data_IF_773528247417
#
_entry.id   IF_773528247417
#
_cell.length_a   1.000
_cell.length_b   1.000
_cell.length_c   1.000
_cell.angle_alpha   90.00
_cell.angle_beta   90.00
_cell.angle_gamma   90.00
#
_symmetry.space_group_name_H-M   'P 1'
#
loop_
_entity.id
_entity.type
_entity.pdbx_description
1 polymer ?
#
# COMPACT_ATOMS: atom_id res chain seq x y z
N UNK A 1 -10.05 30.45 -1.87
CA UNK A 1 -9.39 29.76 -1.68
C UNK A 1 -8.29 29.74 -1.33
N UNK A 2 -8.08 28.36 -0.32
CA UNK A 2 -6.64 28.27 0.33
C UNK A 2 -5.22 27.92 -0.90
N UNK A 3 -4.54 29.26 -0.90
CA UNK A 3 -2.95 28.94 -1.57
C UNK A 3 -2.44 27.40 -0.65
N UNK A 4 -1.97 26.52 -1.32
CA UNK A 4 -1.58 25.65 -0.81
C UNK A 4 0.26 25.79 -1.58
N UNK A 5 1.02 26.50 -0.39
CA UNK A 5 2.27 26.61 -1.10
C UNK A 5 2.95 25.10 -1.36
N UNK A 6 3.40 25.12 -3.03
CA UNK A 6 4.22 23.65 -3.44
C UNK A 6 5.35 24.00 -2.61
N UNK A 7 5.54 22.52 -1.57
CA UNK A 7 6.67 22.56 -0.66
C UNK A 7 8.01 22.18 -2.02
N UNK A 8 9.56 22.73 -1.85
CA UNK A 8 10.41 22.74 -2.49
C UNK A 8 10.58 20.91 -2.98
N UNK A 9 10.49 20.01 -2.42
CA UNK A 9 10.68 18.40 -2.55
C UNK A 9 9.00 18.04 -3.47
N UNK A 10 8.43 18.77 -3.25
CA UNK A 10 6.95 18.51 -4.59
C UNK A 10 7.51 19.44 -5.89
N UNK A 11 7.84 20.71 -5.63
CA UNK A 11 8.39 21.07 -6.87
C UNK A 11 9.56 20.00 -7.57
N UNK A 12 10.63 19.51 -6.74
CA UNK A 12 11.35 18.78 -7.25
C UNK A 12 10.78 17.66 -7.93
N UNK A 13 10.44 16.53 -7.38
CA UNK A 13 9.09 15.61 -7.38
C UNK A 13 8.52 15.84 -8.65
N UNK A 14 7.86 16.80 -9.13
CA UNK A 14 7.27 17.20 -10.32
C UNK A 14 8.24 17.12 -11.52
N UNK A 15 9.51 18.07 -11.27
CA UNK A 15 10.34 18.65 -12.34
C UNK A 15 11.15 17.31 -12.52
N UNK A 16 11.35 16.20 -11.70
CA UNK A 16 11.48 14.50 -11.52
C UNK A 16 10.51 13.98 -12.37
N UNK A 17 9.52 14.14 -12.56
CA UNK A 17 8.31 13.16 -13.43
C UNK A 17 8.33 13.90 -14.45
N UNK A 18 8.40 15.28 -14.91
CA UNK A 18 8.15 15.93 -16.15
C UNK A 18 9.50 15.76 -16.77
N UNK A 19 10.42 15.14 -16.24
CA UNK A 19 11.52 14.40 -16.84
C UNK A 19 11.70 13.34 -17.64
N UNK A 20 10.95 12.58 -16.52
CA UNK A 20 10.99 11.32 -17.19
C UNK A 20 9.93 11.08 -18.51
N UNK A 21 8.94 12.10 -18.33
CA UNK A 21 7.95 11.94 -18.92
C UNK A 21 8.17 12.71 -20.76
N UNK A 22 8.77 13.34 -20.27
CA UNK A 22 9.07 14.45 -21.46
C UNK A 22 10.99 14.24 -21.88
N UNK A 23 11.89 13.61 -21.21
CA UNK A 23 13.25 13.70 -21.65
C UNK A 23 12.60 12.14 -22.22
N UNK A 24 13.07 11.60 -23.21
CA UNK A 24 12.10 10.55 -23.77
C UNK A 24 12.19 9.44 -23.25
N UNK A 25 11.14 8.47 -23.07
CA UNK A 25 10.45 7.44 -22.34
C UNK A 25 12.37 6.41 -22.05
N UNK A 26 12.68 5.92 -20.99
CA UNK A 26 14.41 5.32 -21.17
C UNK A 26 14.60 4.04 -22.04
N UNK A 27 13.11 3.39 -22.76
CA UNK A 27 13.48 2.72 -24.01
C UNK A 27 13.65 3.03 -24.86
N UNK A 28 14.00 4.22 -25.31
CA UNK A 28 14.23 5.22 -26.66
C UNK A 28 15.47 4.78 -26.86
N UNK A 29 16.32 4.47 -25.67
CA UNK A 29 17.19 4.97 -26.21
C UNK A 29 18.37 3.22 -26.16
N UNK A 30 17.83 2.53 -25.60
CA UNK A 30 18.32 1.05 -25.60
C UNK A 30 16.67 0.48 -26.07
N UNK A 31 16.12 0.30 -26.80
CA UNK A 31 15.03 -0.91 -27.26
C UNK A 31 15.27 -2.28 -27.50
N UNK A 32 14.77 -2.91 -26.30
CA UNK A 32 15.12 -4.86 -25.97
C UNK A 32 14.03 -5.52 -27.00
N UNK A 33 12.73 -4.55 -26.89
CA UNK A 33 11.54 -5.23 -28.23
C UNK A 33 12.44 -4.84 -29.57
N UNK A 34 12.11 -5.82 -30.31
CA UNK A 34 12.28 -5.65 -31.88
C UNK A 34 11.12 -5.29 -32.15
N UNK A 35 11.15 -4.46 -33.16
CA UNK A 35 9.82 -3.60 -33.35
C UNK A 35 9.11 -4.50 -34.70
N UNK A 36 9.84 -5.35 -35.27
CA UNK A 36 9.27 -6.49 -36.39
C UNK A 36 8.48 -7.37 -35.67
N UNK A 37 8.56 -7.80 -34.60
CA UNK A 37 7.80 -8.39 -33.60
C UNK A 37 6.27 -7.93 -33.01
N UNK A 38 4.90 -8.43 -33.12
CA UNK A 38 3.76 -7.98 -33.27
C UNK A 38 3.25 -8.79 -31.49
N UNK A 39 3.14 -8.01 -30.73
CA UNK A 39 2.36 -8.08 -29.63
C UNK A 39 0.74 -7.48 -29.51
N UNK A 40 0.12 -8.73 -28.45
CA UNK A 40 -1.15 -8.45 -28.68
C UNK A 40 -1.60 -8.78 -26.85
N UNK A 41 -2.45 -7.43 -26.77
CA UNK A 41 -3.05 -7.74 -25.53
C UNK A 41 -4.69 -7.31 -25.59
N UNK A 42 -5.70 -8.53 -25.07
CA UNK A 42 -6.83 -7.94 -25.21
C UNK A 42 -7.36 -7.89 -27.06
N UNK A 43 -6.63 -8.70 -27.66
CA UNK A 43 -7.08 -8.08 -29.23
C UNK A 43 -6.68 -6.80 -29.51
N UNK A 44 -5.79 -6.00 -28.72
CA UNK A 44 -5.78 -4.80 -29.17
C UNK A 44 -3.71 -5.25 -29.60
N UNK A 45 -3.45 -4.56 -31.05
CA UNK A 45 -1.62 -4.49 -31.08
C UNK A 45 -1.37 -3.53 -30.21
N UNK A 46 -0.51 -4.18 -29.49
CA UNK A 46 0.39 -3.60 -28.39
C UNK A 46 2.21 -3.32 -28.63
N UNK A 47 2.25 -3.52 -29.75
CA UNK A 47 3.78 -3.60 -30.81
C UNK A 47 4.28 -2.03 -30.34
N UNK A 48 5.60 -1.82 -30.42
CA UNK A 48 6.49 -0.34 -30.05
C UNK A 48 5.80 0.53 -29.19
N UNK A 49 5.38 -0.25 -27.93
CA UNK A 49 4.73 0.33 -27.08
C UNK A 49 5.10 -0.32 -25.57
N UNK A 50 4.94 0.81 -24.60
CA UNK A 50 5.38 0.44 -23.13
C UNK A 50 5.53 -1.10 -22.94
N UNK A 51 4.03 -1.33 -23.38
CA UNK A 51 4.20 -2.99 -22.84
C UNK A 51 4.64 -3.91 -23.16
N UNK A 52 4.86 -3.72 -24.73
CA UNK A 52 5.89 -4.88 -25.42
C UNK A 52 7.08 -4.72 -25.10
N UNK A 53 7.31 -3.54 -24.53
CA UNK A 53 8.74 -3.48 -23.82
C UNK A 53 9.17 -4.14 -22.28
N UNK A 54 8.02 -3.75 -21.83
CA UNK A 54 7.78 -4.41 -20.51
C UNK A 54 7.64 -6.10 -20.39
N UNK A 55 7.07 -6.56 -21.22
CA UNK A 55 6.90 -7.98 -21.64
C UNK A 55 8.53 -8.36 -21.70
N UNK A 56 9.30 -8.00 -22.87
CA UNK A 56 10.33 -9.04 -22.76
C UNK A 56 11.28 -8.48 -21.98
N UNK A 57 11.28 -7.21 -21.10
CA UNK A 57 11.81 -6.75 -20.33
C UNK A 57 11.98 -7.53 -18.67
N UNK A 58 10.44 -8.14 -18.86
CA UNK A 58 10.18 -8.74 -17.57
C UNK A 58 10.19 -7.69 -16.37
N UNK A 59 9.91 -6.15 -17.02
CA UNK A 59 10.04 -5.19 -16.06
C UNK A 59 8.36 -4.96 -15.68
N UNK A 60 8.20 -4.14 -14.48
CA UNK A 60 6.77 -3.62 -14.30
C UNK A 60 6.16 -2.08 -14.70
N UNK A 61 5.36 -2.12 -14.99
CA UNK A 61 4.66 -0.53 -15.71
C UNK A 61 4.29 0.15 -14.60
N UNK A 62 4.41 1.27 -14.07
CA UNK A 62 3.73 2.16 -13.89
C UNK A 62 2.96 2.89 -14.53
N UNK A 63 1.67 2.94 -14.14
CA UNK A 63 0.13 2.85 -14.67
C UNK A 63 -0.66 4.05 -14.30
N UNK A 64 -1.03 4.68 -15.19
CA UNK A 64 -2.25 5.83 -14.66
C UNK A 64 -2.92 5.04 -14.20
N UNK A 65 -4.17 6.34 -13.64
CA UNK A 65 -5.39 5.84 -12.66
C UNK A 65 -6.58 5.53 -13.68
N UNK A 66 -6.26 4.55 -14.92
CA UNK A 66 -6.87 3.72 -15.64
C UNK A 66 -7.65 2.62 -15.17
N UNK A 67 -9.07 2.27 -15.25
CA UNK A 67 -9.26 1.37 -14.87
C UNK A 67 -9.07 -0.01 -15.67
N UNK A 68 -8.71 -0.44 -17.23
CA UNK A 68 -8.04 -0.82 -17.84
C UNK A 68 -6.70 -1.15 -17.51
N UNK A 69 -6.28 -0.35 -16.79
CA UNK A 69 -4.32 -1.01 -16.28
C UNK A 69 -4.13 -0.61 -14.55
N UNK A 70 -5.52 -0.65 -14.25
CA UNK A 70 -5.32 -0.05 -12.79
C UNK A 70 -5.22 -1.83 -11.52
N UNK A 71 -4.20 -1.63 -11.23
CA UNK A 71 -3.61 -2.52 -10.03
C UNK A 71 -3.92 -4.06 -10.30
N UNK A 72 -3.47 -4.62 -11.36
CA UNK A 72 -3.25 -5.95 -12.12
C UNK A 72 -2.25 -6.54 -13.25
N UNK A 73 -2.27 -7.56 -13.11
CA UNK A 73 -1.20 -8.30 -14.11
C UNK A 73 -1.93 -8.35 -15.26
N UNK A 74 -1.40 -8.07 -16.60
CA UNK A 74 -1.36 -8.27 -18.07
C UNK A 74 -1.17 -8.89 -18.54
N UNK A 75 -1.96 -10.04 -19.35
CA UNK A 75 -1.13 -10.84 -20.31
C UNK A 75 -1.35 -10.11 -21.64
N UNK A 76 0.17 -10.21 -21.91
CA UNK A 76 0.59 -9.95 -23.38
C UNK A 76 1.20 -11.02 -23.85
N UNK A 77 0.54 -11.10 -25.31
CA UNK A 77 0.94 -12.70 -26.25
C UNK A 77 1.82 -11.92 -27.17
N UNK A 78 2.87 -12.62 -27.64
CA UNK A 78 3.59 -12.57 -29.27
C UNK A 78 3.14 -13.97 -29.90
N UNK A 79 3.25 -14.06 -30.81
CA UNK A 79 3.38 -15.43 -31.82
C UNK A 79 3.50 -16.83 -30.99
N UNK A 80 4.05 -17.16 -30.13
CA UNK A 80 5.30 -17.82 -29.28
C UNK A 80 4.76 -17.94 -27.88
N UNK A 81 4.98 -16.83 -27.18
CA UNK A 81 4.75 -16.94 -25.80
C UNK A 81 3.87 -16.03 -25.20
N UNK A 82 3.56 -16.63 -23.91
CA UNK A 82 2.62 -15.55 -23.08
C UNK A 82 3.36 -14.76 -21.75
N UNK A 83 3.52 -13.52 -21.99
CA UNK A 83 3.85 -12.58 -20.79
C UNK A 83 3.24 -12.11 -19.71
N UNK A 84 3.66 -12.08 -18.89
CA UNK A 84 2.88 -11.71 -17.45
C UNK A 84 3.46 -10.21 -17.21
N UNK A 85 2.99 -9.32 -17.55
CA UNK A 85 3.21 -8.09 -17.09
C UNK A 85 2.42 -7.01 -15.33
N UNK A 86 2.84 -6.70 -14.11
CA UNK A 86 2.25 -6.24 -13.57
C UNK A 86 2.35 -4.75 -13.78
N UNK A 87 0.77 -4.40 -14.18
CA UNK A 87 0.43 -2.80 -13.92
C UNK A 87 0.06 -1.99 -12.91
N UNK A 88 0.74 -1.69 -12.01
CA UNK A 88 0.97 -0.95 -10.68
C UNK A 88 0.40 0.66 -10.78
N UNK A 89 -0.45 0.81 -10.15
CA UNK A 89 -1.06 2.32 -10.05
C UNK A 89 -0.96 2.82 -8.55
N UNK A 90 -1.26 1.98 -7.20
CA UNK A 90 -1.30 2.08 -6.05
C UNK A 90 -0.50 1.73 -5.73
N UNK A 91 0.37 2.50 -4.20
CA UNK A 91 1.40 1.60 -3.45
C UNK A 91 1.46 0.57 -2.86
N UNK A 92 -0.28 0.52 -2.19
CA UNK A 92 -0.65 -0.84 -2.30
C UNK A 92 -0.10 -2.15 -2.57
N UNK A 93 -0.55 -2.17 -4.31
CA UNK A 93 -0.48 -3.41 -5.14
C UNK A 93 1.25 -3.53 -5.41
N UNK A 94 1.79 -2.20 -5.65
CA UNK A 94 3.82 -1.85 -5.26
C UNK A 94 4.14 -2.93 -4.04
N UNK A 95 3.59 -2.53 -2.94
CA UNK A 95 4.40 -3.24 -1.46
C UNK A 95 3.77 -4.58 -1.82
N UNK A 96 2.24 -4.95 -2.19
CA UNK A 96 1.87 -6.51 -2.27
C UNK A 96 2.44 -7.03 -3.19
N UNK A 97 3.25 -7.17 -4.31
CA UNK A 97 3.93 -7.81 -5.29
C UNK A 97 5.33 -7.94 -5.09
N UNK A 98 5.84 -6.44 -4.86
CA UNK A 98 7.63 -6.11 -4.80
C UNK A 98 7.89 -6.13 -3.39
N UNK A 99 7.58 -6.83 -2.55
CA UNK A 99 7.85 -6.13 -1.40
C UNK A 99 9.17 -6.48 -1.14
N UNK A 100 9.76 -7.53 -1.52
CA UNK A 100 11.55 -8.78 -1.19
C UNK A 100 11.88 -7.69 -2.33
N UNK A 101 11.64 -7.01 -3.18
CA UNK A 101 12.22 -6.43 -4.23
C UNK A 101 12.71 -5.09 -3.44
N UNK A 102 12.04 -4.09 -2.81
CA UNK A 102 11.85 -2.82 -2.93
C UNK A 102 12.11 -3.04 -1.04
N UNK A 103 13.01 -2.33 -0.81
CA UNK A 103 13.46 -2.65 0.69
C UNK A 103 12.38 -1.32 1.74
N UNK A 104 11.56 -1.57 1.43
CA UNK A 104 10.38 -0.76 2.43
C UNK A 104 10.41 -0.40 3.99
N UNK A 105 10.81 0.63 4.40
CA UNK A 105 10.90 0.38 5.64
C UNK A 105 9.17 0.01 6.79
N UNK A 106 9.31 -0.93 7.77
CA UNK A 106 8.41 -1.74 7.96
C UNK A 106 7.00 -0.40 8.25
N UNK A 107 7.03 0.41 8.88
CA UNK A 107 6.46 1.43 9.57
C UNK A 107 5.68 1.99 7.98
N UNK A 108 6.43 1.56 6.94
CA UNK A 108 5.58 2.83 5.93
C UNK A 108 4.90 1.50 5.23
N UNK A 109 5.21 0.44 5.19
CA UNK A 109 4.35 -1.08 4.66
C UNK A 109 3.13 -0.90 5.72
N UNK A 110 3.04 -1.03 7.15
CA UNK A 110 1.90 -1.13 7.45
C UNK A 110 0.97 0.15 7.10
N UNK A 111 1.56 1.15 7.24
CA UNK A 111 0.74 2.71 6.43
C UNK A 111 0.06 2.43 5.40
N UNK A 112 0.83 2.02 4.25
CA UNK A 112 0.51 1.64 2.70
C UNK A 112 -0.58 0.47 2.72
N UNK A 113 -0.58 -0.63 3.68
CA UNK A 113 -1.22 -1.68 3.38
C UNK A 113 -2.86 -1.41 4.09
N UNK A 114 -2.78 -0.75 5.50
CA UNK A 114 -3.85 -0.42 6.55
C UNK A 114 -4.67 1.01 6.34
N UNK A 115 -4.03 1.22 5.01
CA UNK A 115 -4.47 2.96 4.63
C UNK A 115 -6.59 2.76 4.36
N UNK A 116 -7.20 3.62 4.69
CA UNK A 116 -8.35 3.31 4.67
C UNK A 116 -9.38 2.33 5.34
N UNK A 117 -8.57 1.26 6.29
CA UNK A 117 -8.52 0.61 7.37
C UNK A 117 -9.33 1.04 7.98
N UNK A 118 -9.95 0.11 9.29
CA UNK A 118 -10.20 0.58 10.39
C UNK A 118 -8.66 0.47 11.72
N UNK A 119 -7.93 0.37 10.95
CA UNK A 119 -6.42 0.09 11.50
C UNK A 119 -5.88 1.06 11.29
N UNK A 120 -5.41 2.00 11.80
CA UNK A 120 -4.49 3.08 11.97
C UNK A 120 -3.11 3.42 12.40
N UNK A 121 -2.20 3.62 11.62
CA UNK A 121 -0.32 3.30 11.69
C UNK A 121 -0.49 4.77 11.81
N UNK A 122 -0.78 5.74 11.31
CA UNK A 122 -0.29 7.17 11.25
C UNK A 122 0.50 7.46 13.10
N UNK A 123 0.38 6.49 13.86
CA UNK A 123 0.93 7.36 15.58
C UNK A 123 1.39 6.10 15.74
N UNK A 124 1.80 5.41 14.72
CA UNK A 124 2.69 4.51 14.59
C UNK A 124 4.54 5.13 15.83
N UNK A 125 4.68 5.36 16.64
CA UNK A 125 6.32 5.56 17.19
C UNK A 125 7.36 4.89 17.21
N UNK A 126 8.65 5.57 16.66
CA UNK A 126 9.51 5.04 15.80
C UNK A 126 10.32 4.31 17.34
N UNK A 127 10.76 4.57 18.51
CA UNK A 127 11.13 4.46 19.45
C UNK A 127 10.71 2.38 20.16
N UNK A 128 9.72 2.52 20.64
CA UNK A 128 8.59 1.22 20.44
C UNK A 128 7.99 0.94 19.37
N UNK A 129 8.92 1.03 17.89
CA UNK A 129 7.76 0.98 16.73
C UNK A 129 8.43 -0.64 16.42
N UNK A 130 7.44 -1.19 14.89
CA UNK A 130 7.62 -2.01 14.58
C UNK A 130 9.36 -2.67 13.75
N UNK A 131 9.88 -1.54 13.84
CA UNK A 131 11.12 -1.91 13.50
C UNK A 131 12.25 -2.26 14.09
N UNK A 132 11.90 -2.67 15.55
CA UNK A 132 12.58 -3.44 16.42
C UNK A 132 11.62 -4.68 16.55
N UNK A 133 10.93 -5.09 16.03
CA UNK A 133 10.64 -6.37 15.86
C UNK A 133 11.35 -7.06 15.04
N UNK A 134 11.78 -8.96 15.37
CA UNK A 134 12.05 -9.85 14.72
C UNK A 134 11.10 -10.04 13.07
N UNK A 135 11.62 -10.38 12.18
CA UNK A 135 10.63 -10.98 10.86
C UNK A 135 9.45 -11.59 11.13
N UNK A 136 9.51 -12.76 12.01
CA UNK A 136 8.73 -13.51 12.04
C UNK A 136 7.45 -12.45 13.34
N UNK A 137 7.63 -12.08 14.23
CA UNK A 137 7.11 -10.99 15.07
C UNK A 137 6.67 -9.87 14.11
N UNK A 138 6.68 -9.23 13.18
CA UNK A 138 6.36 -8.66 12.58
C UNK A 138 5.24 -9.60 11.21
N UNK A 139 5.96 -10.45 11.30
CA UNK A 139 4.47 -11.57 9.97
C UNK A 139 3.27 -11.17 11.35
N UNK A 140 3.43 -12.05 12.22
CA UNK A 140 2.07 -11.87 13.11
C UNK A 140 1.29 -10.83 13.22
N UNK A 141 2.06 -9.24 13.45
CA UNK A 141 1.18 -8.14 13.41
C UNK A 141 0.20 -8.26 12.33
N UNK A 142 1.12 -8.53 11.05
CA UNK A 142 0.40 -8.04 10.04
C UNK A 142 -0.94 -9.10 9.94
N UNK A 143 -0.62 -10.65 10.41
CA UNK A 143 -1.85 -11.51 10.51
C UNK A 143 -2.75 -11.24 11.18
N UNK A 144 -2.44 -10.92 12.37
CA UNK A 144 -3.10 -9.84 13.40
C UNK A 144 -4.32 -9.03 12.87
N UNK A 145 -3.26 -7.73 12.02
CA UNK A 145 -3.97 -6.33 11.60
C UNK A 145 -4.98 -7.44 10.52
N UNK A 146 -4.93 -7.87 9.77
CA UNK A 146 -5.46 -8.90 8.49
C UNK A 146 -7.06 -9.10 8.91
N UNK A 147 -6.71 -10.12 9.90
CA UNK A 147 -8.08 -11.10 10.54
C UNK A 147 -8.97 -9.28 11.13
N UNK A 148 -8.07 -8.09 11.79
CA UNK A 148 -9.34 -7.26 12.34
C UNK A 148 -9.86 -6.08 10.86
N UNK A 149 -9.03 -6.23 9.76
CA UNK A 149 -9.80 -5.79 8.65
C UNK A 149 -10.63 -6.71 8.13
N UNK A 150 -10.43 -7.84 7.93
CA UNK A 150 -11.38 -8.83 7.02
C UNK A 150 -12.81 -9.06 8.29
N UNK A 151 -12.45 -9.14 9.23
CA UNK A 151 -13.94 -9.07 10.02
C UNK A 151 -14.73 -7.86 9.55
N UNK A 152 -16.32 -8.37 9.21
CA UNK A 152 -17.06 -6.96 9.15
C UNK A 152 -17.32 -6.05 10.49
N UNK A 153 -17.73 -6.69 11.79
CA UNK A 153 -18.01 -6.24 12.42
C UNK A 153 -17.20 -6.10 13.91
N UNK A 154 -17.34 -6.03 15.29
CA UNK A 154 -16.84 -5.96 16.41
C UNK A 154 -17.53 -7.42 16.97
N UNK A 155 -18.40 -7.60 16.64
CA UNK A 155 -19.47 -8.47 16.83
C UNK A 155 -19.04 -9.65 16.75
N UNK A 156 -18.00 -10.05 15.46
CA UNK A 156 -17.22 -10.78 14.57
C UNK A 156 -16.29 -11.34 15.27
N UNK A 157 -15.11 -9.99 15.39
CA UNK A 157 -14.34 -9.98 16.38
C UNK A 157 -14.27 -10.25 17.80
N UNK A 158 -14.79 -10.24 18.12
CA UNK A 158 -15.51 -10.83 19.73
C UNK A 158 -15.24 -12.22 19.57
N UNK A 159 -16.12 -12.67 19.02
CA UNK A 159 -15.45 -14.48 19.04
C UNK A 159 -14.95 -14.87 18.15
N UNK A 160 -14.22 -14.28 18.26
CA UNK A 160 -12.47 -14.53 16.90
C UNK A 160 -11.64 -15.16 17.78
N UNK A 161 -11.36 -16.62 18.28
CA UNK A 161 -10.34 -16.95 19.19
C UNK A 161 -8.74 -16.87 19.08
N UNK A 162 -8.25 -15.95 17.87
CA UNK A 162 -6.99 -15.78 17.71
C UNK A 162 -6.60 -14.45 17.88
N UNK A 163 -7.92 -13.44 18.44
CA UNK A 163 -7.45 -11.70 18.64
C UNK A 163 -7.43 -11.66 19.89
N UNK A 164 -6.64 -11.27 20.25
CA UNK A 164 -6.06 -10.80 21.85
C UNK A 164 -6.34 -9.10 22.26
N UNK A 165 -7.16 -8.85 22.30
CA UNK A 165 -7.24 -7.02 22.72
C UNK A 165 -8.43 -6.85 23.88
N UNK A 166 -7.84 -5.70 24.41
CA UNK A 166 -8.41 -4.94 25.52
C UNK A 166 -9.07 -3.68 25.40
N UNK A 167 -10.46 -3.16 25.93
CA UNK A 167 -10.80 -1.71 25.85
C UNK A 167 -9.33 -0.61 26.78
N UNK A 168 -8.74 -0.01 26.20
CA UNK A 168 -7.73 0.94 26.27
C UNK A 168 -8.75 1.26 27.71
N UNK A 169 -8.27 1.46 29.09
CA UNK A 169 -8.41 2.36 30.32
C UNK A 169 -7.33 2.79 30.49
N UNK A 170 -7.29 4.57 30.62
CA UNK A 170 -6.50 4.85 31.24
C UNK A 170 -6.27 4.95 32.80
N UNK A 171 -4.44 5.13 33.24
CA UNK A 171 -4.29 4.69 34.25
C UNK A 171 -4.35 6.01 35.07
N UNK A 172 -5.30 6.32 35.98
CA UNK A 172 -5.56 7.68 36.48
C UNK A 172 -5.65 9.09 35.20
N UNK A 173 -5.44 9.81 35.82
CA UNK A 173 -5.00 11.32 34.85
C UNK A 173 -3.98 10.97 33.30
N UNK A 174 -3.51 10.26 33.26
CA UNK A 174 -2.53 9.83 31.78
C UNK A 174 -3.89 8.88 30.71
N UNK A 175 -5.11 10.18 30.62
CA UNK A 175 -5.23 9.82 29.22
C UNK A 175 -4.28 9.86 28.20
N UNK A 176 -3.92 9.56 27.00
CA UNK A 176 -2.68 9.45 25.75
C UNK A 176 -3.85 10.19 24.88
N UNK A 177 -5.19 10.15 24.69
CA UNK A 177 -5.94 10.43 23.89
C UNK A 177 -6.95 11.49 24.06
N UNK A 178 -7.02 12.19 25.60
CA UNK A 178 -7.41 13.61 25.57
C UNK A 178 -7.03 14.70 24.54
N UNK A 179 -8.01 15.63 24.43
CA UNK A 179 -7.53 16.88 22.99
C UNK A 179 -6.96 16.18 22.20
N UNK A 180 -6.69 14.84 21.69
CA UNK A 180 -6.11 14.25 20.55
C UNK A 180 -7.20 13.74 19.64
N UNK A 181 -6.49 13.39 18.31
CA UNK A 181 -7.40 12.68 17.29
C UNK A 181 -8.58 12.07 17.12
N UNK A 182 -8.10 11.62 19.11
CA UNK A 182 -8.69 10.07 19.05
C UNK A 182 -9.98 10.64 20.36
N UNK A 183 -9.74 11.47 20.69
CA UNK A 183 -10.53 11.86 22.12
C UNK A 183 -12.19 11.70 22.08
N UNK A 184 -12.66 11.28 22.52
CA UNK A 184 -13.97 10.77 23.12
C UNK A 184 -14.34 9.39 21.53
N UNK A 185 -13.74 9.03 21.32
CA UNK A 185 -13.33 7.41 21.03
C UNK A 185 -13.49 6.15 21.81
N UNK A 186 -13.67 5.19 21.44
CA UNK A 186 -14.05 4.22 21.80
C UNK A 186 -12.44 3.27 21.33
N UNK A 187 -11.12 3.40 22.00
CA UNK A 187 -9.88 2.87 21.74
C UNK A 187 -9.63 1.56 22.25
N UNK A 188 -9.51 0.61 21.44
CA UNK A 188 -8.82 -1.23 21.40
C UNK A 188 -7.25 -1.16 21.56
N UNK A 189 -6.52 -1.87 22.51
CA UNK A 189 -5.57 -1.72 22.90
C UNK A 189 -5.30 -3.56 22.34
N UNK A 190 -4.56 -3.88 20.93
CA UNK A 190 -4.29 -5.14 20.81
C UNK A 190 -2.70 -5.49 21.28
N UNK A 191 -3.00 -6.68 21.95
CA UNK A 191 -1.41 -7.30 22.16
C UNK A 191 -1.38 -8.31 21.19
N UNK A 192 -0.40 -7.91 20.31
CA UNK A 192 -0.05 -8.96 19.35
C UNK A 192 1.26 -9.52 19.60
N UNK A 193 2.19 -8.43 19.95
CA UNK A 193 3.67 -9.15 20.74
C UNK A 193 3.81 -8.11 21.87
N UNK A 194 4.52 -9.05 23.03
CA UNK A 194 4.85 -8.24 24.12
C UNK A 194 5.57 -6.92 23.78
N UNK A 195 6.27 -6.78 22.54
CA UNK A 195 7.28 -5.39 22.16
C UNK A 195 6.65 -4.19 21.62
N UNK A 196 5.03 -4.60 20.80
CA UNK A 196 4.27 -4.35 20.02
C UNK A 196 3.04 -3.42 20.21
N UNK A 197 2.30 -2.80 21.15
CA UNK A 197 1.20 -2.29 21.41
C UNK A 197 0.72 -1.32 20.24
N UNK A 198 -0.50 -2.32 19.33
CA UNK A 198 -1.04 -1.28 18.36
C UNK A 198 -2.29 -0.78 18.45
N UNK A 199 -2.73 0.62 18.90
CA UNK A 199 -4.04 1.05 19.25
C UNK A 199 -4.89 0.72 17.94
N UNK A 200 -6.51 0.37 18.10
CA UNK A 200 -7.66 0.54 16.82
C UNK A 200 -8.78 1.17 17.31
N UNK A 201 -9.36 2.21 16.13
CA UNK A 201 -9.94 3.41 16.60
C UNK A 201 -11.40 3.39 15.96
N UNK A 202 -12.47 2.99 16.65
CA UNK A 202 -13.82 2.96 16.23
C UNK A 202 -13.89 3.99 14.95
N UNK A 203 -13.76 4.04 14.06
CA UNK A 203 -14.58 5.41 12.85
C UNK A 203 -16.13 4.78 13.62
N UNK A 204 -17.10 5.20 13.87
CA UNK A 204 -18.54 5.07 14.12
C UNK A 204 -18.64 6.02 12.58
N UNK A 205 -19.00 5.42 11.99
CA UNK A 205 -19.95 5.86 10.86
C UNK A 205 -20.87 5.77 11.44
N UNK A 206 -21.79 7.41 11.72
CA UNK A 206 -23.23 7.12 12.21
C UNK A 206 -23.91 7.22 11.39
N UNK A 207 -24.33 5.82 11.17
CA UNK A 207 -25.99 5.09 10.77
C UNK A 207 -26.62 5.78 11.86
N UNK A 208 -27.26 6.79 11.57
CA UNK A 208 -28.60 7.62 12.26
C UNK A 208 -30.00 6.32 12.36
N UNK A 209 -30.03 6.73 13.40
CA UNK A 209 -31.79 5.90 14.05
C UNK A 209 -32.47 5.00 13.07
#
# INVERSE_FOLDING_TARGET
MKKYELTEELLRLKLSLDREIYEKPQWDYDPVHDISQEFMWNEENVSATSLAEAAIRKGVLLSFCFEVFKDKMLNICDTRNTYYVDSVHTPLYLVEQYRKQIKIERKLQLKIKYENTRIDCSTLEEKYGVDTLEQYEFEEVIKSFNKFVEHESWKTIDVDDGLEYKKYTPQGNKNWFIGRKYSGKTIMKLDVVLKCDVLVTEKMTSSKF
#
